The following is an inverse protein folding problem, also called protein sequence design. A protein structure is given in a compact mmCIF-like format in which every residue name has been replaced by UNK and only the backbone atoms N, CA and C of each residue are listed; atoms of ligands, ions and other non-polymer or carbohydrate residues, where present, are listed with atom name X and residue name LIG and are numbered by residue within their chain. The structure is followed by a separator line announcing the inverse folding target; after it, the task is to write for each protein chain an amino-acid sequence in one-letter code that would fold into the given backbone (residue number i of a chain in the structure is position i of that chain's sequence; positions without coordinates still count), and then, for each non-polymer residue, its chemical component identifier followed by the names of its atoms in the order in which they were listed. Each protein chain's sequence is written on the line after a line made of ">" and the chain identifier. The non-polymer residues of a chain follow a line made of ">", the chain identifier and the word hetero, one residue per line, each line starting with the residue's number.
data_IF_342472920287
#
_entry.id   IF_342472920287
#
_cell.length_a   1.000
_cell.length_b   1.000
_cell.length_c   1.000
_cell.angle_alpha   90.00
_cell.angle_beta   90.00
_cell.angle_gamma   90.00
#
_symmetry.space_group_name_H-M   'P 1'
#
loop_
_entity.id
_entity.type
_entity.pdbx_description
1 polymer ?
#
# COMPACT_ATOMS: atom_id res chain seq x y z
N UNK A 1 10.30 26.22 -6.77
CA UNK A 1 10.14 25.13 -7.63
C UNK A 1 8.86 24.66 -7.75
N UNK A 2 8.28 24.20 -9.54
CA UNK A 2 6.93 23.66 -9.31
C UNK A 2 6.18 23.02 -8.96
N UNK A 3 5.61 22.76 -8.22
CA UNK A 3 4.70 21.88 -7.41
C UNK A 3 3.63 21.07 -8.41
N UNK A 4 4.03 19.82 -8.23
CA UNK A 4 3.13 18.77 -9.44
C UNK A 4 1.59 19.40 -9.13
N UNK A 5 1.22 19.36 -9.94
CA UNK A 5 -0.40 19.49 -9.50
C UNK A 5 -0.73 17.96 -9.91
N UNK A 6 -0.15 16.93 -9.08
CA UNK A 6 -0.45 15.45 -9.61
C UNK A 6 -1.99 15.40 -8.52
N UNK A 7 -2.39 14.56 -9.72
CA UNK A 7 -3.64 14.25 -9.50
C UNK A 7 -3.53 12.40 -9.03
N UNK A 8 -3.62 12.47 -8.12
CA UNK A 8 -3.76 11.11 -7.18
C UNK A 8 -4.46 10.97 -6.05
N UNK A 9 -4.22 12.26 -5.36
CA UNK A 9 -4.57 12.69 -4.04
C UNK A 9 -4.48 12.47 -2.50
N UNK A 10 -4.59 13.74 -1.92
CA UNK A 10 -5.10 14.00 -0.30
C UNK A 10 -5.47 15.83 -0.29
N UNK A 11 -6.32 15.89 0.18
CA UNK A 11 -6.77 17.50 0.79
C UNK A 11 -7.23 17.09 2.10
N UNK A 12 -5.88 16.75 2.82
CA UNK A 12 -6.51 16.84 4.65
C UNK A 12 -6.67 15.31 4.87
N UNK A 13 -7.33 14.66 4.67
CA UNK A 13 -7.03 13.47 5.30
C UNK A 13 -8.39 12.23 4.00
N UNK A 14 -8.78 12.42 3.29
CA UNK A 14 -9.91 11.38 2.79
C UNK A 14 -9.05 10.05 2.15
N UNK A 15 -8.38 9.71 2.97
CA UNK A 15 -7.56 8.52 2.39
C UNK A 15 -8.42 7.54 1.65
N UNK A 16 -8.88 7.22 0.74
CA UNK A 16 -9.51 6.27 0.13
C UNK A 16 -8.54 5.40 -1.05
N UNK A 17 -7.69 4.99 -0.65
CA UNK A 17 -7.67 3.42 -1.52
C UNK A 17 -9.73 2.77 -0.92
N UNK A 18 -10.38 2.70 -1.86
CA UNK A 18 -11.32 2.07 -1.67
C UNK A 18 -11.18 0.40 -1.07
N UNK A 19 -9.73 0.24 -1.49
CA UNK A 19 -9.74 -1.48 -1.83
C UNK A 19 -8.18 -1.34 -1.17
N UNK A 20 -7.88 -1.50 0.04
CA UNK A 20 -6.35 -1.85 0.43
C UNK A 20 -5.32 -1.94 -0.67
N UNK A 21 -4.12 -0.91 -0.55
CA UNK A 21 -2.42 -1.41 -1.40
C UNK A 21 -2.01 -1.91 -0.73
N UNK A 22 -1.08 -2.98 -1.27
CA UNK A 22 -0.32 -3.78 -0.70
C UNK A 22 0.91 -2.71 -0.69
N UNK A 23 1.64 -2.06 0.59
CA UNK A 23 2.52 -1.08 0.80
C UNK A 23 4.04 -1.51 0.17
N UNK A 24 4.07 -3.28 0.46
CA UNK A 24 5.32 -3.19 -0.55
C UNK A 24 5.26 -3.19 -1.84
N UNK A 25 4.37 -4.02 -2.89
CA UNK A 25 3.94 -4.26 -4.17
C UNK A 25 2.80 -3.26 -5.15
N UNK A 26 1.96 -2.35 -4.12
CA UNK A 26 1.68 -1.55 -4.94
C UNK A 26 -0.27 -2.04 -5.07
N UNK A 27 -0.26 -3.87 -5.25
CA UNK A 27 -1.32 -4.71 -5.53
C UNK A 27 -2.72 -3.76 -5.25
N UNK A 28 -3.37 -3.82 -5.69
CA UNK A 28 -4.94 -3.78 -5.22
C UNK A 28 -5.44 -4.60 -5.17
N UNK A 29 -5.45 -5.94 -6.05
CA UNK A 29 -6.21 -7.13 -6.38
C UNK A 29 -4.97 -8.39 -6.38
N UNK A 30 -5.38 -9.51 -6.19
CA UNK A 30 -4.42 -11.01 -6.42
C UNK A 30 -5.86 -11.25 -7.47
N UNK A 31 -4.86 -11.74 -8.84
CA UNK A 31 -5.51 -12.26 -9.89
C UNK A 31 -5.27 -13.78 -9.55
N UNK A 32 -6.77 -14.70 -9.79
CA UNK A 32 -6.37 -16.13 -9.84
C UNK A 32 -5.58 -17.20 -9.59
N UNK A 33 -5.61 -17.75 -10.27
CA UNK A 33 -4.24 -18.90 -9.41
C UNK A 33 -2.82 -18.46 -9.76
N UNK A 34 -2.46 -17.47 -10.35
CA UNK A 34 -1.47 -16.92 -11.09
C UNK A 34 -0.86 -15.79 -10.07
N UNK A 35 0.25 -16.16 -9.11
CA UNK A 35 0.89 -15.59 -8.37
C UNK A 35 1.40 -15.93 -7.75
N UNK A 36 2.76 -15.15 -6.83
CA UNK A 36 3.19 -15.68 -5.34
C UNK A 36 1.88 -15.58 -3.76
N UNK A 37 0.98 -15.18 -4.40
CA UNK A 37 -0.60 -15.51 -3.31
C UNK A 37 0.22 -16.74 -2.47
N UNK A 38 0.02 -16.78 -0.87
CA UNK A 38 0.40 -17.77 -0.34
C UNK A 38 -1.24 -18.54 0.35
N UNK A 39 -2.14 -18.03 -0.40
CA UNK A 39 -3.69 -18.49 -0.78
C UNK A 39 -4.24 -18.49 -1.82
N UNK A 40 -4.29 -19.55 -2.48
CA UNK A 40 -5.22 -19.54 -4.14
C UNK A 40 -6.42 -18.94 -4.00
N UNK A 41 -6.71 -18.24 -4.95
CA UNK A 41 -7.66 -17.71 -5.49
C UNK A 41 -8.82 -18.38 -6.24
N UNK A 42 -8.65 -19.60 -6.02
CA UNK A 42 -9.40 -20.15 -7.14
C UNK A 42 -11.08 -19.74 -7.96
N UNK A 43 -10.82 -19.39 -9.09
CA UNK A 43 -12.39 -18.52 -10.17
C UNK A 43 -12.65 -16.96 -9.42
N UNK A 44 -11.91 -16.68 -8.43
CA UNK A 44 -12.10 -15.20 -8.95
C UNK A 44 -11.13 -13.99 -8.20
N UNK A 45 -11.45 -13.09 -8.65
CA UNK A 45 -10.45 -12.22 -8.32
C UNK A 45 -10.38 -11.07 -6.81
N UNK A 46 -9.47 -11.43 -6.11
CA UNK A 46 -9.87 -11.10 -4.63
C UNK A 46 -9.36 -9.33 -4.44
N UNK A 47 -9.85 -8.99 -3.72
CA UNK A 47 -9.68 -7.40 -3.75
C UNK A 47 -10.06 -6.78 -2.15
N UNK A 48 -9.63 -6.05 -1.41
CA UNK A 48 -10.40 -5.26 -0.11
C UNK A 48 -9.52 -6.22 0.59
N UNK A 49 -9.97 -6.64 2.24
CA UNK A 49 -9.80 -7.42 3.14
C UNK A 49 -9.10 -8.88 2.97
N UNK A 50 -10.13 -9.50 1.60
CA UNK A 50 -9.42 -11.22 1.60
C UNK A 50 -8.40 -10.81 0.75
N UNK A 51 -7.96 -9.56 0.50
CA UNK A 51 -6.06 -9.74 -0.19
C UNK A 51 -5.08 -9.35 0.61
N UNK A 52 -6.08 -9.09 1.92
CA UNK A 52 -4.84 -8.75 2.80
C UNK A 52 -4.07 -9.86 3.94
N UNK A 53 -2.72 -10.18 3.38
CA UNK A 53 -2.15 -11.19 4.62
C UNK A 53 -1.60 -10.88 5.84
N UNK A 54 -1.31 -9.55 5.94
CA UNK A 54 -0.55 -8.93 6.95
C UNK A 54 -0.67 -7.79 7.28
N UNK A 55 -0.72 -7.05 8.25
CA UNK A 55 -0.30 -5.53 8.71
C UNK A 55 0.97 -5.13 8.85
N UNK A 56 2.17 -4.75 8.35
CA UNK A 56 3.22 -4.42 9.20
C UNK A 56 3.34 -3.58 10.27
N UNK A 57 4.20 -4.39 11.62
CA UNK A 57 4.57 -3.88 13.08
C UNK A 57 5.06 -2.40 12.65
N UNK A 58 6.16 -2.25 11.34
CA UNK A 58 6.84 -1.17 11.68
C UNK A 58 6.20 0.02 10.61
N UNK A 59 5.60 -0.55 10.47
CA UNK A 59 4.81 1.18 9.32
C UNK A 59 2.85 0.74 9.46
N UNK A 60 2.74 0.04 9.91
CA UNK A 60 1.27 -0.11 9.93
C UNK A 60 0.70 -0.18 8.63
N UNK A 61 1.37 -0.50 7.29
CA UNK A 61 0.80 -0.86 5.92
C UNK A 61 0.38 -1.92 5.86
N UNK A 62 -0.58 -1.72 4.83
CA UNK A 62 -1.10 -3.50 4.85
C UNK A 62 -0.14 -4.49 3.50
N UNK A 63 -0.03 -5.06 4.23
CA UNK A 63 0.85 -5.97 2.90
C UNK A 63 -0.45 -7.50 2.25
N UNK A 64 -0.11 -7.49 1.20
CA UNK A 64 -0.72 -8.25 0.39
C UNK A 64 -0.28 -9.91 1.07
N UNK A 65 -0.81 -10.80 0.75
CA UNK A 65 -0.50 -12.24 0.90
C UNK A 65 0.32 -12.74 0.21
N UNK A 66 1.32 -12.12 -1.12
CA UNK A 66 2.08 -12.36 -1.49
C UNK A 66 3.34 -12.54 -0.65
N UNK A 67 3.81 -14.37 -1.16
CA UNK A 67 5.20 -14.88 -0.25
C UNK A 67 6.24 -13.73 -0.20
N UNK A 68 6.59 -13.09 -1.57
CA UNK A 68 7.98 -12.11 -1.46
C UNK A 68 6.95 -10.87 -0.12
N UNK A 69 6.02 -10.52 -0.19
CA UNK A 69 5.56 -8.98 0.57
C UNK A 69 6.04 -9.78 1.82
N UNK A 70 5.06 -11.01 2.55
CA UNK A 70 5.69 -10.81 3.58
C UNK A 70 6.77 -11.52 4.51
N UNK A 71 7.69 -11.99 3.70
CA UNK A 71 9.06 -12.04 3.72
C UNK A 71 10.00 -11.08 3.86
N UNK A 72 9.25 -10.18 2.79
CA UNK A 72 10.47 -8.72 2.74
C UNK A 72 9.91 -7.66 3.43
N UNK A 73 9.06 -7.05 3.12
CA UNK A 73 8.43 -6.05 3.75
C UNK A 73 8.56 -5.24 5.54
N UNK A 74 8.90 -6.35 6.27
CA UNK A 74 9.10 -5.90 7.51
C UNK A 74 10.88 -5.91 7.40
N UNK A 75 11.98 -6.28 6.45
CA UNK A 75 12.89 -6.11 6.66
C UNK A 75 13.28 -5.33 6.32
N UNK A 76 12.91 -4.73 4.86
CA UNK A 76 12.93 -3.31 3.89
C UNK A 76 11.61 -2.42 4.12
N UNK A 77 10.97 -1.98 4.72
CA UNK A 77 9.53 -1.93 4.76
C UNK A 77 9.94 0.00 4.30
N UNK A 78 9.30 0.15 2.54
CA UNK A 78 9.29 1.23 1.73
C UNK A 78 8.56 2.47 2.35
N UNK A 79 7.94 2.13 3.31
CA UNK A 79 6.98 3.03 4.61
C UNK A 79 7.67 3.66 5.88
N UNK A 80 8.69 3.16 6.04
CA UNK A 80 9.20 3.18 7.73
C UNK A 80 9.17 4.90 8.24
N UNK A 81 9.71 5.57 7.18
CA UNK A 81 10.32 7.33 7.21
C UNK A 81 9.10 7.79 5.85
N UNK A 82 8.32 7.32 5.52
CA UNK A 82 7.21 7.97 4.95
C UNK A 82 6.08 8.76 5.01
N UNK A 83 6.69 10.59 4.82
CA UNK A 83 5.76 11.56 5.21
C UNK A 83 4.82 11.92 4.27
N UNK A 84 3.60 11.94 4.26
CA UNK A 84 3.03 12.74 3.02
C UNK A 84 3.18 14.46 2.80
N UNK A 85 2.95 14.38 1.14
CA UNK A 85 3.91 15.59 0.85
C UNK A 85 2.72 16.95 1.22
N UNK A 86 1.04 15.98 1.64
CA UNK A 86 0.20 17.79 1.80
C UNK A 86 -0.38 17.84 2.83
N UNK A 87 -0.13 16.45 3.60
CA UNK A 87 -0.64 16.94 5.24
C UNK A 87 0.44 16.89 5.94
N UNK A 88 1.44 16.37 5.91
CA UNK A 88 3.02 16.23 6.65
C UNK A 88 3.15 15.27 8.06
N UNK A 89 2.13 14.45 7.86
CA UNK A 89 2.05 13.53 8.78
C UNK A 89 2.23 11.92 8.14
N UNK A 90 2.98 11.63 9.02
CA UNK A 90 4.09 10.28 8.69
C UNK A 90 2.56 8.88 8.81
N UNK A 91 2.91 7.84 8.20
CA UNK A 91 2.15 6.24 7.89
C UNK A 91 1.42 5.80 9.37
N UNK A 92 2.27 5.87 10.38
CA UNK A 92 1.33 5.67 11.66
C UNK A 92 -0.01 7.04 12.08
N UNK A 93 -0.03 8.14 11.22
CA UNK A 93 -0.84 8.87 11.66
C UNK A 93 -2.49 8.47 10.68
N UNK A 94 -1.87 7.84 9.47
CA UNK A 94 -2.65 7.47 8.56
C UNK A 94 -3.22 6.08 8.81
N UNK A 95 -2.39 5.28 10.03
CA UNK A 95 -3.18 3.52 9.83
C UNK A 95 -2.41 2.66 8.67
N UNK A 96 -1.02 3.08 8.21
CA UNK A 96 -1.06 2.37 6.86
C UNK A 96 -1.28 2.62 5.64
N UNK A 97 -2.08 3.71 5.49
CA UNK A 97 -2.50 4.34 4.18
C UNK A 97 -1.94 5.38 3.47
N UNK A 98 -0.86 4.98 3.23
CA UNK A 98 0.36 5.68 2.24
C UNK A 98 0.84 5.24 1.34
N UNK A 99 1.29 5.84 0.34
CA UNK A 99 1.63 5.22 -0.96
C UNK A 99 2.95 5.80 -1.46
N UNK A 100 3.89 5.41 -2.36
CA UNK A 100 4.65 5.58 -3.11
C UNK A 100 4.33 5.96 -4.34
N UNK A 101 3.96 7.22 -5.05
CA UNK A 101 3.70 7.89 -6.75
C UNK A 101 4.69 6.99 -7.30
N UNK A 102 4.09 6.25 -8.08
CA UNK A 102 5.08 5.64 -9.30
C UNK A 102 5.67 6.93 -10.27
N UNK A 103 4.82 8.20 -10.59
CA UNK A 103 5.07 8.83 -11.47
C UNK A 103 6.39 10.36 -10.37
N UNK A 104 6.29 10.50 -9.03
CA UNK A 104 6.60 11.56 -8.86
C UNK A 104 7.82 11.24 -7.37
N UNK A 105 8.06 9.71 -7.49
CA UNK A 105 8.29 9.17 -6.26
C UNK A 105 8.21 9.56 -4.45
N UNK A 106 6.71 10.80 -4.71
CA UNK A 106 6.39 11.48 -3.34
C UNK A 106 5.73 10.96 -2.55
N UNK A 107 5.41 10.61 -1.51
CA UNK A 107 4.41 9.87 -0.84
C UNK A 107 3.01 10.91 -0.44
N UNK A 108 1.77 9.91 -1.03
CA UNK A 108 0.82 10.58 -0.52
C UNK A 108 -0.09 9.76 0.46
#
# INVERSE_FOLDING_TARGET
>A
RKKQKNRAFCYFCQALQRLPMCGHCGKIKCMLKTGDCVIKHPGVYTTGMAMVGAICDFCEAWVCHGRKCLTSHACTCPLIDATCIECERGVWDHGGRVFNCSFCNNYL
#
